data_IF_556386732523
#
_entry.id   IF_556386732523
#
_cell.length_a   1.000
_cell.length_b   1.000
_cell.length_c   1.000
_cell.angle_alpha   90.00
_cell.angle_beta   90.00
_cell.angle_gamma   90.00
#
_symmetry.space_group_name_H-M   'P 1'
#
loop_
_entity.id
_entity.type
_entity.pdbx_description
1 polymer ?
#
# COMPACT_ATOMS: atom_id res chain seq x y z
N UNK A 1 35.05 -1.67 10.34
CA UNK A 1 34.39 -0.37 9.77
C UNK A 1 33.02 -0.38 10.10
N UNK A 2 32.38 0.50 10.68
CA UNK A 2 31.44 0.60 11.12
C UNK A 2 30.24 1.12 10.04
N UNK A 3 29.09 0.12 9.59
CA UNK A 3 28.68 0.98 8.61
C UNK A 3 27.39 1.91 9.34
N UNK A 4 27.91 3.18 8.87
CA UNK A 4 26.86 4.15 9.06
C UNK A 4 25.75 3.73 8.15
N UNK A 5 24.65 3.26 8.55
CA UNK A 5 23.52 3.39 8.38
C UNK A 5 22.84 4.55 8.26
N UNK A 6 23.30 5.26 7.14
CA UNK A 6 22.05 6.74 7.33
C UNK A 6 20.72 6.39 7.25
N UNK A 7 19.86 6.99 7.64
CA UNK A 7 18.64 6.48 6.79
C UNK A 7 18.36 7.09 6.07
N UNK A 8 17.79 6.61 5.21
CA UNK A 8 17.90 6.73 3.87
C UNK A 8 16.60 8.11 3.99
N UNK A 9 16.39 8.52 4.43
CA UNK A 9 15.66 9.87 5.05
C UNK A 9 15.84 10.87 5.49
N UNK A 10 17.41 10.74 6.21
CA UNK A 10 17.80 11.88 6.94
C UNK A 10 18.57 12.89 6.19
N UNK A 11 18.21 13.16 5.03
CA UNK A 11 18.87 14.39 4.35
C UNK A 11 17.84 15.11 3.45
N UNK A 12 16.68 14.63 3.67
CA UNK A 12 15.80 15.55 2.83
C UNK A 12 15.09 16.58 3.79
N UNK A 13 15.52 18.24 4.39
CA UNK A 13 15.00 19.22 5.22
C UNK A 13 13.92 19.31 5.24
N UNK A 14 12.78 18.79 3.72
CA UNK A 14 11.61 19.37 4.02
C UNK A 14 10.57 18.37 3.40
N UNK A 15 11.44 16.73 3.41
CA UNK A 15 10.28 16.04 3.24
C UNK A 15 10.06 14.69 4.17
N UNK A 16 9.00 14.90 4.51
CA UNK A 16 8.42 14.22 6.20
C UNK A 16 7.63 12.92 5.56
N UNK A 17 8.01 11.68 5.35
CA UNK A 17 7.27 10.57 5.09
C UNK A 17 6.41 9.97 5.16
N UNK A 18 6.33 10.50 6.68
CA UNK A 18 4.93 9.94 8.01
C UNK A 18 3.98 11.40 7.76
N UNK A 19 4.28 12.59 6.63
CA UNK A 19 2.87 13.10 6.31
C UNK A 19 2.58 13.03 4.97
N UNK A 20 3.20 12.18 3.95
CA UNK A 20 3.31 11.57 2.74
C UNK A 20 2.00 10.10 2.66
N UNK A 21 1.12 9.91 1.88
CA UNK A 21 0.30 9.32 2.09
C UNK A 21 0.47 8.08 1.08
N UNK A 22 0.28 6.97 0.91
CA UNK A 22 0.08 5.94 -0.01
C UNK A 22 -0.85 5.13 -0.09
N UNK A 23 -1.18 5.05 -1.37
CA UNK A 23 -2.54 4.05 -1.86
C UNK A 23 -1.45 2.70 -2.92
N UNK A 24 -2.14 2.01 -1.92
CA UNK A 24 -1.38 0.36 -2.50
C UNK A 24 -2.66 -0.55 -2.90
N UNK A 25 -1.98 -1.39 -3.82
CA UNK A 25 -2.92 -2.63 -4.63
C UNK A 25 -2.08 -3.44 -3.67
N UNK A 26 -2.53 -4.52 -2.72
CA UNK A 26 -2.73 -6.01 -2.94
C UNK A 26 -2.74 -6.78 -4.21
N UNK A 27 -1.71 -7.57 -4.52
CA UNK A 27 -2.55 -8.11 -5.97
C UNK A 27 -2.95 -9.76 -5.41
N UNK A 28 -2.34 -10.02 -4.25
CA UNK A 28 -2.48 -11.47 -3.50
C UNK A 28 -3.70 -11.73 -3.43
N UNK A 29 -4.40 -10.23 -1.89
CA UNK A 29 -4.95 -10.11 -1.37
C UNK A 29 -6.46 -9.44 -2.34
N UNK A 30 -6.25 -8.78 -3.37
CA UNK A 30 -7.01 -8.40 -3.96
C UNK A 30 -7.72 -7.24 -3.35
N UNK A 31 -6.87 -6.51 -2.40
CA UNK A 31 -7.34 -5.08 -1.15
C UNK A 31 -6.73 -4.38 -1.68
N UNK A 32 -7.26 -2.82 -1.28
CA UNK A 32 -6.12 -1.45 -1.31
C UNK A 32 -5.98 -1.45 0.43
N UNK A 33 -4.46 -0.54 0.28
CA UNK A 33 -4.18 -0.68 1.17
C UNK A 33 -3.90 1.09 1.53
N UNK A 34 -3.90 1.59 2.67
CA UNK A 34 -3.53 3.15 2.71
C UNK A 34 -2.71 3.69 3.65
N UNK A 35 -1.62 4.01 4.02
CA UNK A 35 -0.60 3.72 5.22
C UNK A 35 0.35 5.38 4.26
N UNK A 36 1.06 5.65 5.41
CA UNK A 36 2.14 6.70 5.63
C UNK A 36 2.98 6.10 4.54
N UNK A 37 3.41 7.03 3.95
CA UNK A 37 4.86 6.57 2.96
C UNK A 37 5.96 6.13 4.02
N UNK A 38 6.37 6.68 5.41
CA UNK A 38 7.47 5.68 6.12
C UNK A 38 6.64 4.70 6.73
N UNK A 39 5.09 4.22 6.95
CA UNK A 39 5.31 2.40 7.17
C UNK A 39 5.35 2.15 6.40
N UNK A 40 4.99 2.32 5.00
CA UNK A 40 5.07 1.21 3.84
C UNK A 40 6.85 1.51 3.41
N UNK A 41 7.47 2.16 3.78
CA UNK A 41 8.95 1.59 3.95
C UNK A 41 9.75 0.70 4.60
N UNK A 42 9.09 1.03 6.18
CA UNK A 42 9.56 0.44 6.91
C UNK A 42 9.29 -1.20 7.05
N UNK A 43 7.88 -1.48 6.51
CA UNK A 43 7.54 -2.36 6.18
C UNK A 43 8.38 -3.21 4.82
N UNK A 44 8.45 -2.35 3.83
CA UNK A 44 8.94 -3.25 2.46
C UNK A 44 10.34 -3.02 2.74
N UNK A 45 10.80 -2.52 3.51
CA UNK A 45 12.17 -2.18 3.24
C UNK A 45 13.23 -3.26 3.40
N UNK A 46 13.04 -3.93 3.81
CA UNK A 46 13.58 -6.24 4.30
C UNK A 46 13.72 -6.22 2.56
N UNK A 47 12.46 -6.61 1.91
CA UNK A 47 11.59 -6.71 0.29
C UNK A 47 13.14 -6.17 -0.79
N UNK A 48 12.69 -4.81 -0.56
CA UNK A 48 13.58 -3.73 -1.40
C UNK A 48 15.34 -3.80 -0.95
N UNK A 49 15.65 -4.30 -0.03
CA UNK A 49 17.22 -4.41 0.37
C UNK A 49 17.23 -6.44 -0.09
N UNK A 50 16.56 -7.07 -0.20
CA UNK A 50 17.09 -7.99 -0.83
C UNK A 50 16.33 -8.60 -2.27
N UNK A 51 15.91 -7.17 -3.04
CA UNK A 51 15.31 -7.73 -4.37
C UNK A 51 14.33 -8.87 -4.06
N UNK A 52 13.50 -8.88 -3.53
CA UNK A 52 12.52 -9.40 -3.92
C UNK A 52 11.04 -8.71 -4.37
N UNK A 53 10.28 -9.87 -4.84
CA UNK A 53 9.22 -9.25 -5.44
C UNK A 53 8.54 -8.90 -4.28
N UNK A 54 7.77 -7.51 -4.38
CA UNK A 54 6.55 -7.37 -3.30
C UNK A 54 5.05 -7.38 -4.24
N UNK A 55 3.86 -7.96 -3.45
CA UNK A 55 2.93 -7.96 -4.30
C UNK A 55 1.67 -6.67 -3.95
N UNK A 56 3.08 -6.13 -3.35
CA UNK A 56 1.92 -4.39 -2.94
C UNK A 56 2.71 -3.47 -4.03
N UNK A 57 1.41 -2.93 -5.13
CA UNK A 57 1.49 -1.88 -5.97
C UNK A 57 0.84 -0.54 -5.94
N UNK A 58 2.26 0.47 -5.62
CA UNK A 58 1.66 1.76 -5.76
C UNK A 58 0.86 2.10 -6.66
N UNK A 59 -0.14 2.62 -6.20
CA UNK A 59 -1.25 3.16 -7.41
C UNK A 59 -1.03 5.06 -6.66
N UNK A 60 -1.03 5.25 -5.95
CA UNK A 60 -1.18 7.04 -5.69
C UNK A 60 -0.25 7.13 -4.49
N UNK A 61 0.75 8.68 -4.35
CA UNK A 61 1.31 8.90 -3.11
C UNK A 61 1.29 10.44 -3.27
N UNK A 62 0.70 11.10 -2.22
CA UNK A 62 -0.04 12.40 -1.97
C UNK A 62 -0.33 12.85 -0.51
N UNK A 63 -1.06 13.72 -0.75
CA UNK A 63 -1.89 14.15 0.54
C UNK A 63 -3.13 13.01 1.06
N UNK A 64 -2.93 12.77 2.24
CA UNK A 64 -4.47 12.30 2.48
C UNK A 64 -5.42 11.64 1.94
N UNK A 65 -6.15 13.08 2.11
CA UNK A 65 -7.30 13.49 1.12
C UNK A 65 -7.24 12.93 -0.44
N UNK A 66 -6.16 13.46 -1.29
CA UNK A 66 -5.78 12.66 -2.64
C UNK A 66 -6.19 11.70 -2.46
N UNK A 67 -5.20 10.72 -1.92
CA UNK A 67 -5.13 8.84 -1.21
C UNK A 67 -6.78 8.70 -1.59
N UNK A 68 -7.42 9.08 -0.27
CA UNK A 68 -8.64 8.70 -0.09
C UNK A 68 -9.79 8.75 -1.10
N UNK A 69 -9.69 9.63 -1.81
CA UNK A 69 -10.31 10.41 -2.96
C UNK A 69 -10.50 9.56 -4.42
N UNK A 70 -8.73 8.88 -4.00
CA UNK A 70 -8.34 8.06 -5.51
C UNK A 70 -9.35 6.20 -4.83
N UNK A 71 -8.82 6.28 -3.63
CA UNK A 71 -9.12 4.90 -3.25
C UNK A 71 -10.54 5.09 -3.44
N UNK A 72 -11.71 6.12 -3.13
CA UNK A 72 -13.35 5.87 -3.26
C UNK A 72 -13.37 5.73 -4.86
N UNK A 73 -12.71 6.55 -5.76
CA UNK A 73 -13.11 6.46 -7.35
C UNK A 73 -12.99 5.31 -8.00
N UNK A 74 -12.17 4.25 -7.55
CA UNK A 74 -11.64 3.04 -7.87
C UNK A 74 -12.36 1.67 -6.63
N UNK A 75 -12.62 2.14 -5.87
CA UNK A 75 -13.26 1.15 -4.74
C UNK A 75 -14.75 0.19 -5.69
N UNK A 76 -15.69 0.69 -6.36
CA UNK A 76 -16.40 -0.03 -7.22
C UNK A 76 -15.93 -1.37 -8.01
N UNK A 77 -14.83 -1.12 -8.51
CA UNK A 77 -13.34 -1.57 -9.56
C UNK A 77 -12.92 -2.55 -8.83
N UNK A 78 -12.81 -2.74 -7.50
CA UNK A 78 -11.84 -3.29 -6.28
C UNK A 78 -12.99 -4.36 -5.90
N UNK A 79 -13.96 -3.75 -5.74
CA UNK A 79 -15.39 -4.39 -5.30
C UNK A 79 -15.47 -6.05 -6.16
N UNK A 80 -15.78 -5.04 -7.32
CA UNK A 80 -16.24 -6.26 -8.62
C UNK A 80 -14.85 -7.02 -8.70
N UNK A 81 -13.70 -6.89 -8.99
CA UNK A 81 -12.82 -7.74 -8.79
C UNK A 81 -12.57 -9.09 -8.03
N UNK A 82 -12.88 -7.88 -7.04
CA UNK A 82 -12.50 -9.67 -5.38
C UNK A 82 -13.63 -10.16 -5.83
N UNK A 83 -15.10 -9.84 -5.96
CA UNK A 83 -15.90 -10.53 -5.22
C UNK A 83 -15.93 -11.90 -6.77
N UNK A 84 -15.70 -11.17 -8.13
CA UNK A 84 -15.34 -11.91 -9.53
C UNK A 84 -14.34 -12.84 -9.11
N UNK A 85 -13.12 -12.94 -8.41
CA UNK A 85 -12.50 -13.32 -7.90
C UNK A 85 -12.62 -14.96 -7.49
N UNK A 86 -13.76 -14.44 -6.24
CA UNK A 86 -13.78 -15.71 -4.93
C UNK A 86 -15.24 -15.78 -5.16
N UNK A 87 -16.13 -15.82 -6.70
CA UNK A 87 -17.16 -16.26 -6.54
C UNK A 87 -17.32 -18.03 -6.60
N UNK A 88 -18.48 -18.22 -5.86
CA UNK A 88 -18.57 -20.13 -5.58
C UNK A 88 -17.26 -20.65 -4.38
N UNK A 89 -16.92 -19.81 -3.99
CA UNK A 89 -16.12 -20.21 -2.99
C UNK A 89 -16.50 -20.28 -1.82
N UNK A 90 -16.81 -21.30 -0.71
CA UNK A 90 -17.51 -21.28 0.48
C UNK A 90 -16.81 -20.52 1.27
N UNK A 91 -18.05 -19.75 2.13
CA UNK A 91 -17.52 -18.53 3.18
C UNK A 91 -16.60 -17.61 2.54
N UNK A 92 -16.71 -17.41 1.77
CA UNK A 92 -15.89 -15.65 1.09
C UNK A 92 -17.00 -14.41 1.66
N UNK A 93 -16.25 -13.53 2.06
CA UNK A 93 -16.85 -12.14 2.48
C UNK A 93 -16.65 -11.70 1.49
N UNK A 94 -17.93 -10.93 1.06
CA UNK A 94 -17.76 -9.41 0.02
C UNK A 94 -17.08 -8.59 0.49
N UNK A 95 -16.39 -7.85 -0.62
CA UNK A 95 -14.90 -6.79 -0.54
C UNK A 95 -15.81 -5.99 0.84
N UNK A 96 -17.38 -5.46 0.38
CA UNK A 96 -17.58 -4.21 1.40
C UNK A 96 -18.15 -4.86 2.70
N UNK A 97 -17.80 -6.11 3.17
CA UNK A 97 -18.17 -6.35 4.28
C UNK A 97 -15.88 -6.51 5.00
N UNK A 98 -15.31 -6.95 4.34
CA UNK A 98 -14.47 -7.21 4.46
C UNK A 98 -13.67 -5.65 5.56
N UNK A 99 -12.69 -5.82 6.57
CA UNK A 99 -12.24 -4.99 7.66
C UNK A 99 -11.42 -3.87 7.09
#
# INVERSE_FOLDING_TARGET
MKSLKQPLLAEHPTFDPSKVWVLMWSQQQGMLHIETLAEMLSDHLGAFRMDLATEYVPLVIGDEFVVEQAAEAIRHTMTKRHDEKHNGEVGHLPYDQLP
#
